data_IF_881632093209
#
_entry.id   IF_881632093209
#
_cell.length_a   1.000
_cell.length_b   1.000
_cell.length_c   1.000
_cell.angle_alpha   90.00
_cell.angle_beta   90.00
_cell.angle_gamma   90.00
#
_symmetry.space_group_name_H-M   'P 1'
#
loop_
_entity.id
_entity.type
_entity.pdbx_description
1 polymer ?
#
# COMPACT_ATOMS: atom_id res chain seq x y z
N UNK A 1 -4.83 9.09 22.84
CA UNK A 1 -5.67 10.17 22.15
C UNK A 1 -6.99 9.39 21.24
N UNK A 2 -7.87 9.57 21.76
CA UNK A 2 -8.81 8.97 20.74
C UNK A 2 -9.20 9.77 19.85
N UNK A 3 -9.55 9.34 18.10
CA UNK A 3 -9.52 10.23 17.23
C UNK A 3 -11.24 11.09 17.10
N UNK A 4 -11.40 12.17 17.36
CA UNK A 4 -12.79 12.61 17.45
C UNK A 4 -13.33 12.09 16.39
N UNK A 5 -12.89 12.04 15.11
CA UNK A 5 -13.31 11.67 13.73
C UNK A 5 -12.69 10.08 13.53
N UNK A 6 -14.06 9.12 13.06
CA UNK A 6 -13.09 7.81 12.78
C UNK A 6 -13.95 7.41 11.09
N UNK A 7 -13.46 6.49 10.64
CA UNK A 7 -14.09 6.24 9.48
C UNK A 7 -15.30 5.88 9.34
N UNK A 8 -15.42 5.12 10.47
CA UNK A 8 -16.96 4.35 10.72
C UNK A 8 -18.16 5.08 10.82
N UNK A 9 -17.54 6.35 11.37
CA UNK A 9 -18.32 7.53 11.94
C UNK A 9 -19.39 7.99 10.18
N UNK A 10 -17.83 8.60 9.27
CA UNK A 10 -18.19 8.69 8.10
C UNK A 10 -19.56 7.57 7.05
N UNK A 11 -18.78 6.17 7.21
CA UNK A 11 -19.69 5.03 6.54
C UNK A 11 -20.57 5.13 6.95
N UNK A 12 -21.33 5.57 8.90
CA UNK A 12 -22.53 5.08 9.25
C UNK A 12 -23.39 6.29 8.58
N UNK A 13 -22.51 7.40 8.88
CA UNK A 13 -23.94 8.80 8.27
C UNK A 13 -23.71 9.18 6.61
N UNK A 14 -22.96 8.74 6.43
CA UNK A 14 -22.93 8.68 4.86
C UNK A 14 -22.86 7.31 3.71
N UNK A 15 -22.70 6.58 4.38
CA UNK A 15 -23.23 4.72 3.58
C UNK A 15 -23.89 4.65 2.97
N UNK A 16 -24.92 5.25 3.78
CA UNK A 16 -26.82 4.63 2.78
C UNK A 16 -26.82 4.99 1.63
N UNK A 17 -26.52 6.76 1.85
CA UNK A 17 -26.92 7.41 0.33
C UNK A 17 -25.85 7.02 -0.71
N UNK A 18 -24.55 6.76 0.15
CA UNK A 18 -23.63 6.37 -1.20
C UNK A 18 -23.78 5.08 -2.01
N UNK A 19 -24.31 4.07 -1.54
CA UNK A 19 -24.69 2.80 -1.01
C UNK A 19 -25.77 2.63 -2.31
N UNK A 20 -26.80 4.08 -2.03
CA UNK A 20 -27.79 4.23 -3.01
C UNK A 20 -27.50 4.78 -4.22
N UNK A 21 -26.85 5.71 -4.50
CA UNK A 21 -26.18 6.40 -5.57
C UNK A 21 -25.09 5.49 -6.53
N UNK A 22 -24.39 4.50 -6.18
CA UNK A 22 -23.36 3.38 -6.53
C UNK A 22 -23.90 2.11 -6.70
N UNK A 23 -25.31 1.79 -6.50
CA UNK A 23 -25.54 1.01 -6.41
C UNK A 23 -25.14 -0.42 -7.59
N UNK A 24 -24.85 0.05 -8.72
CA UNK A 24 -24.42 -0.79 -9.12
C UNK A 24 -22.93 -0.83 -10.12
N UNK A 25 -22.11 0.15 -9.29
CA UNK A 25 -20.65 0.40 -9.27
C UNK A 25 -19.97 -0.57 -8.17
N UNK A 26 -20.72 -0.69 -6.94
CA UNK A 26 -19.91 -1.37 -5.96
C UNK A 26 -19.81 -2.59 -5.78
N UNK A 27 -18.44 -3.33 -5.82
CA UNK A 27 -17.95 -4.57 -5.82
C UNK A 27 -18.56 -5.14 -4.33
N UNK A 28 -19.09 -6.16 -4.23
CA UNK A 28 -19.37 -6.93 -2.89
C UNK A 28 -18.38 -7.02 -2.37
N UNK A 29 -16.91 -6.55 -2.50
CA UNK A 29 -15.60 -6.74 -1.52
C UNK A 29 -15.98 -5.26 -1.05
N UNK A 30 -16.35 -4.64 -1.59
CA UNK A 30 -16.46 -2.71 -1.33
C UNK A 30 -17.36 -3.30 -0.53
N UNK A 31 -18.81 -3.27 -0.31
CA UNK A 31 -19.63 -3.47 0.52
C UNK A 31 -19.84 -4.72 1.68
N UNK A 32 -19.15 -5.48 1.46
CA UNK A 32 -18.39 -5.83 3.34
C UNK A 32 -17.20 -5.27 3.54
N UNK A 33 -16.69 -4.22 2.89
CA UNK A 33 -15.31 -3.20 4.14
C UNK A 33 -16.73 -2.59 4.32
N UNK A 34 -17.82 -1.70 3.77
CA UNK A 34 -18.02 -0.95 4.54
C UNK A 34 -18.85 -1.47 5.75
N UNK A 35 -19.60 -2.54 5.52
CA UNK A 35 -20.65 -2.51 6.59
C UNK A 35 -19.14 -3.49 7.87
N UNK A 36 -18.38 -3.84 6.89
CA UNK A 36 -17.36 -4.21 8.49
C UNK A 36 -16.80 -3.21 9.11
N UNK A 37 -16.49 -1.93 8.60
CA UNK A 37 -15.81 -1.15 9.47
C UNK A 37 -17.44 0.04 9.73
N UNK A 38 -18.32 0.03 9.64
CA UNK A 38 -19.78 -0.04 9.91
C UNK A 38 -19.75 -0.06 11.66
N UNK A 39 -19.63 -1.42 11.57
CA UNK A 39 -20.45 -2.32 12.59
C UNK A 39 -18.97 -2.52 13.80
N UNK A 40 -17.44 -2.19 13.31
CA UNK A 40 -16.80 -2.71 13.88
C UNK A 40 -16.74 -1.70 15.49
N UNK A 41 -16.36 -2.44 16.89
CA UNK A 41 -16.71 -1.91 18.16
C UNK A 41 -17.88 -1.53 18.31
N UNK A 42 -18.77 -1.95 17.96
CA UNK A 42 -20.04 -1.62 18.13
C UNK A 42 -20.74 -3.21 18.71
N UNK A 43 -22.04 -2.78 19.75
CA UNK A 43 -22.64 -3.98 19.95
C UNK A 43 -23.20 -5.29 19.19
N UNK A 44 -23.17 -4.41 17.67
CA UNK A 44 -23.65 -5.46 16.42
C UNK A 44 -22.75 -6.68 16.56
N UNK A 45 -21.56 -6.08 17.16
CA UNK A 45 -20.62 -7.37 16.79
C UNK A 45 -20.29 -8.27 18.25
N UNK A 46 -21.32 -8.09 19.03
CA UNK A 46 -21.47 -8.31 20.52
C UNK A 46 -19.52 -8.02 21.08
N UNK A 47 -19.85 -7.80 22.54
CA UNK A 47 -18.71 -7.72 23.32
C UNK A 47 -18.46 -8.43 25.01
N UNK A 48 -17.38 -7.70 25.43
CA UNK A 48 -17.41 -8.39 26.84
C UNK A 48 -17.36 -7.02 27.86
N UNK A 49 -17.36 -7.44 29.35
CA UNK A 49 -17.48 -6.18 30.54
C UNK A 49 -16.03 -6.71 30.99
N UNK A 50 -15.10 -5.84 30.76
CA UNK A 50 -14.16 -6.01 31.41
C UNK A 50 -14.06 -4.48 33.27
N UNK A 51 -13.85 -5.60 33.91
CA UNK A 51 -13.74 -4.94 35.02
C UNK A 51 -12.44 -4.61 35.31
N UNK A 52 -11.76 -3.81 36.44
CA UNK A 52 -11.00 -3.67 37.13
C UNK A 52 -10.70 -4.20 38.47
N UNK A 53 -9.91 -5.29 39.06
CA UNK A 53 -10.55 -5.77 40.34
C UNK A 53 -10.15 -5.37 41.48
N UNK A 54 -9.29 -4.02 41.33
CA UNK A 54 -8.24 -3.41 41.98
C UNK A 54 -9.58 -1.77 42.40
N UNK A 55 -9.98 -1.29 41.48
CA UNK A 55 -10.86 -0.18 41.55
C UNK A 55 -12.05 -0.06 41.23
N UNK A 56 -12.56 -1.50 41.11
CA UNK A 56 -14.27 -2.02 40.59
C UNK A 56 -14.79 -0.65 39.40
N UNK A 57 -14.06 -0.58 38.66
CA UNK A 57 -14.30 0.37 37.21
C UNK A 57 -14.46 -0.51 36.29
N UNK A 58 -15.74 -0.40 35.45
CA UNK A 58 -15.97 -1.48 34.38
C UNK A 58 -16.49 -0.77 33.00
N UNK A 59 -16.17 -1.26 32.18
CA UNK A 59 -16.37 -0.85 30.97
C UNK A 59 -17.16 -2.34 29.92
N UNK A 60 -17.72 -1.65 28.90
CA UNK A 60 -18.19 -2.49 27.86
C UNK A 60 -17.24 -2.30 26.75
N UNK A 61 -16.50 -3.77 26.36
CA UNK A 61 -15.24 -3.33 25.35
C UNK A 61 -16.39 -4.84 24.16
N UNK A 62 -17.00 -3.85 23.27
CA UNK A 62 -17.54 -4.15 21.99
C UNK A 62 -15.84 -4.85 21.00
N UNK A 63 -16.71 -5.81 20.24
CA UNK A 63 -15.56 -6.92 19.26
C UNK A 63 -15.18 -6.00 17.95
N UNK A 64 -13.97 -6.21 17.77
CA UNK A 64 -13.39 -5.46 16.49
C UNK A 64 -14.11 -6.68 15.02
N UNK A 65 -14.39 -5.63 13.94
CA UNK A 65 -14.90 -6.68 12.91
C UNK A 65 -13.28 -7.27 12.11
N UNK A 66 -12.38 -7.29 12.53
CA UNK A 66 -11.06 -8.30 12.11
C UNK A 66 -10.46 -8.04 10.49
N UNK A 67 -11.75 -6.86 10.02
CA UNK A 67 -11.51 -6.57 8.75
C UNK A 67 -10.10 -5.72 7.94
N UNK A 68 -8.81 -6.15 7.30
CA UNK A 68 -8.09 -5.73 6.85
C UNK A 68 -7.79 -3.99 6.24
N UNK A 69 -8.93 -3.98 5.92
CA UNK A 69 -9.00 -2.54 5.33
C UNK A 69 -9.48 -1.99 6.64
N UNK A 70 -10.18 -2.15 7.79
CA UNK A 70 -10.71 -1.78 8.41
C UNK A 70 -9.26 -0.31 9.50
N UNK A 71 -9.51 0.65 9.59
CA UNK A 71 -8.55 1.39 10.15
C UNK A 71 -8.06 1.46 11.89
N UNK A 72 -9.14 0.91 12.49
CA UNK A 72 -9.57 0.52 14.02
C UNK A 72 -8.76 -0.80 14.26
N UNK A 73 -9.27 -1.84 13.20
CA UNK A 73 -8.51 -3.31 13.63
C UNK A 73 -7.21 -3.53 13.56
N UNK A 74 -6.56 -2.69 12.56
CA UNK A 74 -5.14 -3.48 12.20
C UNK A 74 -3.89 -2.84 13.30
N UNK A 75 -4.08 -2.23 14.06
CA UNK A 75 -3.17 -1.91 14.99
C UNK A 75 -2.69 -3.43 15.81
N UNK A 76 -3.79 -4.09 16.29
CA UNK A 76 -3.19 -5.93 17.05
C UNK A 76 -2.26 -6.67 15.85
N UNK A 77 -3.09 -7.02 14.98
CA UNK A 77 -2.39 -7.47 14.42
C UNK A 77 -1.24 -6.55 13.51
N UNK A 78 -0.87 -6.09 13.51
CA UNK A 78 0.61 -5.16 12.79
C UNK A 78 1.47 -5.62 13.93
N UNK A 79 1.47 -5.49 15.50
CA UNK A 79 2.13 -5.61 16.23
C UNK A 79 2.73 -7.04 16.74
N UNK A 80 1.57 -8.25 16.45
CA UNK A 80 2.04 -9.59 16.21
C UNK A 80 3.02 -9.42 15.06
N UNK A 81 2.45 -9.49 13.79
CA UNK A 81 3.08 -9.64 12.65
C UNK A 81 4.69 -8.78 12.79
N UNK A 82 4.77 -7.91 13.77
CA UNK A 82 6.03 -7.39 13.43
C UNK A 82 7.10 -7.95 14.69
N UNK A 83 6.74 -8.54 15.59
CA UNK A 83 6.99 -9.61 16.57
C UNK A 83 7.88 -10.69 16.34
N UNK A 84 6.85 -11.03 15.03
CA UNK A 84 7.31 -12.50 14.48
C UNK A 84 8.31 -12.09 13.48
N UNK A 85 8.51 -10.78 12.69
CA UNK A 85 9.44 -10.30 12.15
C UNK A 85 10.77 -9.75 12.46
N UNK A 86 10.61 -9.44 13.68
CA UNK A 86 11.57 -8.81 14.37
C UNK A 86 12.33 -9.74 14.59
N UNK A 87 12.25 -11.95 15.13
CA UNK A 87 13.17 -12.39 15.10
C UNK A 87 13.96 -12.95 13.63
N UNK A 88 13.16 -11.68 12.50
CA UNK A 88 13.86 -12.41 11.52
C UNK A 88 15.04 -11.55 10.83
N UNK A 89 15.17 -10.73 11.89
CA UNK A 89 16.23 -9.56 11.42
C UNK A 89 17.37 -10.02 11.46
N UNK A 90 18.28 -9.88 10.80
CA UNK A 90 19.43 -9.82 10.56
C UNK A 90 20.42 -8.58 11.08
N UNK A 91 21.45 -8.57 11.57
CA UNK A 91 22.48 -7.87 12.35
C UNK A 91 22.87 -6.80 11.18
N UNK A 92 22.78 -6.54 10.81
CA UNK A 92 22.61 -5.38 9.39
C UNK A 92 22.14 -4.24 9.39
N UNK A 93 22.46 -3.41 8.32
CA UNK A 93 21.48 -2.08 8.11
C UNK A 93 20.17 -2.38 6.49
N UNK A 94 19.20 -1.55 6.67
CA UNK A 94 18.28 -2.10 6.00
C UNK A 94 17.83 -1.02 4.97
N UNK A 95 17.96 -0.98 3.82
CA UNK A 95 17.32 0.14 3.16
C UNK A 95 15.85 -0.39 2.61
N UNK A 96 15.46 1.41 2.61
CA UNK A 96 13.92 1.14 2.20
C UNK A 96 13.94 1.85 0.66
N UNK A 97 13.49 0.37 -0.71
CA UNK A 97 13.72 0.68 -1.64
C UNK A 97 11.82 0.64 -2.19
N UNK A 98 11.84 1.77 -3.06
CA UNK A 98 10.32 2.30 -3.65
C UNK A 98 10.41 1.72 -4.85
N UNK A 99 9.44 0.94 -5.53
CA UNK A 99 9.37 0.65 -6.91
C UNK A 99 7.64 1.34 -6.97
N UNK A 100 7.48 2.78 -7.94
CA UNK A 100 6.28 3.27 -8.07
C UNK A 100 6.02 3.27 -10.39
N UNK A 101 4.71 2.88 -10.03
CA UNK A 101 4.34 2.78 -11.46
C UNK A 101 3.85 4.08 -11.98
N UNK A 102 4.20 4.55 -13.19
CA UNK A 102 3.20 5.66 -13.77
C UNK A 102 2.24 5.64 -13.95
N UNK A 103 1.96 7.14 -14.16
CA UNK A 103 0.32 7.15 -13.78
C UNK A 103 -0.96 7.00 -15.19
N UNK A 104 -0.17 6.38 -16.24
CA UNK A 104 -0.58 6.07 -17.48
C UNK A 104 -0.91 4.49 -17.07
N UNK A 105 0.35 3.82 -16.39
CA UNK A 105 -0.11 2.55 -15.67
C UNK A 105 -0.95 2.33 -14.50
N UNK A 106 -0.83 3.23 -13.63
CA UNK A 106 -1.44 3.01 -12.29
C UNK A 106 -3.04 3.12 -12.97
N UNK A 107 -3.07 3.73 -14.29
CA UNK A 107 -4.78 3.46 -14.71
C UNK A 107 -5.29 2.09 -14.74
N UNK A 108 -4.48 1.92 -15.59
CA UNK A 108 -4.29 0.20 -16.14
C UNK A 108 -4.37 -0.86 -15.16
N UNK A 109 -3.67 -0.52 -14.46
CA UNK A 109 -3.40 -1.20 -12.66
C UNK A 109 -4.83 -1.24 -12.17
N UNK A 110 -5.59 0.18 -11.87
CA UNK A 110 -7.13 0.54 -11.38
C UNK A 110 -7.65 -0.77 -11.41
N UNK A 111 -8.06 -1.09 -12.95
CA UNK A 111 -9.07 -2.20 -13.73
C UNK A 111 -8.70 -3.20 -13.29
N UNK A 112 -7.10 -3.66 -13.28
CA UNK A 112 -6.89 -4.92 -13.34
C UNK A 112 -5.93 -5.09 -12.14
N UNK A 113 -6.53 -4.92 -11.41
CA UNK A 113 -5.95 -4.92 -9.50
C UNK A 113 -5.07 -5.92 -9.39
N UNK A 114 -5.72 -7.47 -9.37
CA UNK A 114 -5.49 -8.73 -9.34
C UNK A 114 -3.39 -8.95 -9.99
N UNK A 115 -4.11 -8.39 -10.93
CA UNK A 115 -2.53 -9.11 -11.99
C UNK A 115 -1.60 -7.96 -12.14
N UNK A 116 -2.23 -6.79 -12.50
CA UNK A 116 -1.24 -5.65 -12.46
C UNK A 116 -0.19 -5.47 -11.10
N UNK A 117 -1.43 -5.52 -9.48
CA UNK A 117 -0.30 -5.73 -8.77
C UNK A 117 0.50 -6.62 -8.55
N UNK A 118 0.19 -8.73 -8.99
CA UNK A 118 0.89 -9.26 -8.91
C UNK A 118 2.01 -9.16 -9.91
N UNK A 119 2.14 -7.76 -11.14
CA UNK A 119 2.86 -8.53 -12.04
C UNK A 119 4.22 -7.27 -11.38
N UNK A 120 3.35 -6.04 -10.68
CA UNK A 120 4.49 -5.01 -9.22
C UNK A 120 5.70 -5.90 -8.88
N UNK A 121 4.65 -6.18 -7.87
CA UNK A 121 5.85 -7.19 -6.68
C UNK A 121 6.68 -8.20 -7.33
N UNK A 122 6.43 -8.79 -8.82
CA UNK A 122 7.32 -9.64 -9.42
C UNK A 122 8.68 -8.83 -10.32
N UNK A 123 8.22 -7.92 -10.72
CA UNK A 123 9.02 -7.20 -11.88
C UNK A 123 9.81 -6.50 -11.52
N UNK A 124 9.56 -6.03 -9.70
CA UNK A 124 10.27 -5.11 -8.55
C UNK A 124 11.12 -6.01 -8.16
N UNK A 125 10.72 -7.42 -7.56
CA UNK A 125 11.59 -8.11 -6.54
C UNK A 125 12.70 -9.09 -7.99
N UNK A 126 12.47 -9.48 -9.10
CA UNK A 126 13.21 -9.64 -10.03
C UNK A 126 14.67 -8.80 -9.81
N UNK A 127 13.94 -7.61 -10.27
CA UNK A 127 14.72 -6.39 -11.03
C UNK A 127 15.73 -6.06 -9.49
N UNK A 128 15.19 -6.32 -8.61
CA UNK A 128 16.53 -6.16 -6.92
C UNK A 128 17.25 -7.24 -6.99
N UNK A 129 16.34 -8.78 -7.33
CA UNK A 129 17.75 -9.63 -7.40
C UNK A 129 18.53 -9.73 -8.09
N UNK A 130 18.05 -9.40 -9.75
CA UNK A 130 18.90 -9.81 -10.54
C UNK A 130 20.03 -8.72 -11.06
N UNK A 131 19.68 -7.58 -10.18
CA UNK A 131 20.99 -6.30 -10.04
C UNK A 131 21.69 -6.40 -9.18
N UNK A 132 21.10 -7.28 -8.04
CA UNK A 132 21.88 -7.56 -6.60
C UNK A 132 23.25 -8.65 -7.10
N UNK A 133 22.72 -9.69 -7.98
CA UNK A 133 23.59 -10.74 -7.95
C UNK A 133 24.49 -10.61 -8.84
N UNK A 134 24.60 -9.65 -9.95
CA UNK A 134 25.43 -8.93 -10.34
C UNK A 134 26.95 -8.51 -9.64
N UNK A 135 28.00 -9.21 -10.21
CA UNK A 135 29.47 -8.93 -9.65
C UNK A 135 29.94 -7.24 -10.09
N UNK A 136 29.22 -6.72 -10.75
CA UNK A 136 29.30 -5.44 -11.17
C UNK A 136 28.91 -4.42 -10.56
N UNK A 137 27.76 -5.02 -9.22
CA UNK A 137 26.68 -4.57 -8.31
C UNK A 137 27.19 -5.08 -7.27
N UNK A 138 26.69 -5.77 -6.61
CA UNK A 138 26.93 -6.09 -5.29
C UNK A 138 27.24 -7.91 -4.85
N UNK A 139 27.15 -8.50 -6.17
CA UNK A 139 27.66 -9.96 -6.25
C UNK A 139 26.63 -10.60 -5.37
N UNK A 140 25.42 -10.54 -4.64
CA UNK A 140 25.24 -11.38 -3.82
C UNK A 140 23.82 -11.47 -3.68
N UNK A 141 23.16 -12.78 -3.15
CA UNK A 141 21.87 -13.10 -3.36
C UNK A 141 21.01 -12.44 -2.07
N UNK A 142 20.40 -11.32 -1.85
CA UNK A 142 19.53 -10.52 -1.08
C UNK A 142 18.30 -11.45 -1.07
N UNK A 143 18.15 -11.08 0.36
CA UNK A 143 16.67 -10.86 1.14
C UNK A 143 15.51 -9.60 0.65
N UNK A 144 14.79 -9.54 0.35
CA UNK A 144 13.26 -9.06 0.53
C UNK A 144 12.31 -9.06 1.22
N UNK A 145 11.88 -7.86 2.03
CA UNK A 145 10.34 -8.10 2.22
C UNK A 145 9.59 -7.13 1.85
N UNK A 146 8.44 -7.38 0.40
CA UNK A 146 7.95 -6.33 -0.21
C UNK A 146 6.52 -6.09 0.32
N UNK A 147 5.94 -5.02 0.36
CA UNK A 147 4.67 -4.07 0.45
C UNK A 147 4.04 -3.63 -0.25
N UNK A 148 2.46 -3.96 -0.53
CA UNK A 148 2.15 -3.23 -1.60
C UNK A 148 1.07 -2.06 -0.68
N UNK A 149 1.46 -0.90 -1.82
CA UNK A 149 -0.06 0.26 -1.18
C UNK A 149 -0.22 0.64 -2.91
N UNK A 150 -1.52 1.36 -2.65
CA UNK A 150 -2.10 1.87 -3.65
C UNK A 150 -2.47 3.01 -3.58
N UNK A 151 -2.70 4.18 -2.42
CA UNK A 151 -2.55 5.17 -2.39
C UNK A 151 -1.38 6.36 -2.44
N UNK A 152 -1.97 7.40 -2.52
CA UNK A 152 -0.89 8.73 -2.17
C UNK A 152 -1.63 9.42 -0.79
N UNK A 153 -0.84 10.03 0.19
CA UNK A 153 -1.47 10.53 0.89
C UNK A 153 -2.42 11.24 0.67
N UNK A 154 -3.27 11.87 0.30
CA UNK A 154 -4.35 12.34 -0.55
C UNK A 154 -5.50 11.41 -0.97
N UNK A 155 -4.92 10.04 -0.71
CA UNK A 155 -6.05 8.72 -0.43
C UNK A 155 -6.02 8.74 -2.67
N UNK A 156 -5.49 9.66 -3.26
CA UNK A 156 -5.28 9.05 -4.40
C UNK A 156 -5.56 8.09 -5.06
N UNK A 157 -5.20 7.07 -5.94
CA UNK A 157 -4.64 5.49 -6.54
C UNK A 157 -2.77 5.95 -7.04
N UNK A 158 -2.48 5.60 -6.25
CA UNK A 158 -0.44 5.42 -6.25
C UNK A 158 -0.19 4.13 -6.36
N UNK A 159 -0.24 2.92 -6.98
CA UNK A 159 -0.22 1.76 -6.72
C UNK A 159 1.95 1.64 -6.97
N UNK A 160 2.27 1.39 -5.48
CA UNK A 160 4.23 1.13 -5.68
C UNK A 160 3.61 0.07 -4.38
N UNK A 161 5.22 -0.61 -4.67
CA UNK A 161 5.86 -1.24 -3.21
C UNK A 161 6.70 -0.81 -2.62
N UNK A 162 7.08 -1.16 -1.63
CA UNK A 162 7.44 -0.82 -0.71
C UNK A 162 8.77 -1.99 -0.21
N UNK A 163 9.82 -1.86 -0.27
CA UNK A 163 11.02 -3.05 -0.26
C UNK A 163 11.79 -2.79 0.59
N UNK A 164 12.29 -3.58 2.25
CA UNK A 164 13.19 -3.82 3.08
C UNK A 164 14.04 -4.56 2.83
N UNK A 165 15.28 -4.27 2.60
CA UNK A 165 16.36 -4.89 1.80
C UNK A 165 17.48 -4.86 3.28
N UNK A 166 18.07 -6.01 3.50
CA UNK A 166 19.42 -5.88 4.10
C UNK A 166 20.61 -5.44 3.12
N UNK A 167 21.44 -4.83 4.04
CA UNK A 167 22.89 -4.38 3.59
C UNK A 167 23.36 -5.13 3.19
N UNK A 168 23.14 -6.31 2.14
CA UNK A 168 24.34 -7.41 1.85
C UNK A 168 23.15 -8.41 1.88
N UNK A 169 23.88 -9.48 1.03
CA UNK A 169 23.44 -10.91 0.86
C UNK A 169 24.47 -11.77 0.89
N UNK A 170 24.04 -13.37 0.65
CA UNK A 170 24.57 -14.31 0.61
C UNK A 170 25.76 -14.55 -0.95
N UNK A 171 26.78 -14.65 -0.28
CA UNK A 171 27.55 -15.03 -1.44
C UNK A 171 27.00 -16.20 -2.73
N UNK A 172 27.08 -16.11 -4.04
CA UNK A 172 26.65 -17.51 -5.09
C UNK A 172 26.46 -18.85 -4.51
N UNK A 173 28.11 -19.32 -3.93
CA UNK A 173 28.47 -19.90 -3.38
C UNK A 173 27.77 -20.82 -2.12
N UNK A 174 27.27 -19.45 -1.52
CA UNK A 174 26.67 -19.64 0.23
C UNK A 174 27.73 -19.89 1.30
N UNK A 175 29.47 -19.52 0.38
CA UNK A 175 30.30 -19.43 1.57
C UNK A 175 30.26 -18.54 2.52
N UNK A 176 29.56 -17.28 2.02
CA UNK A 176 29.64 -16.48 3.13
C UNK A 176 28.76 -15.04 2.99
N UNK A 177 28.65 -13.93 3.91
CA UNK A 177 27.98 -12.69 3.48
C UNK A 177 28.61 -11.69 2.70
N UNK A 178 28.10 -11.07 2.02
CA UNK A 178 28.63 -9.81 1.05
C UNK A 178 28.07 -8.62 1.52
N UNK A 179 28.51 -7.99 2.25
CA UNK A 179 27.74 -6.57 2.83
C UNK A 179 27.63 -5.94 1.73
N UNK A 180 26.79 -4.76 1.71
CA UNK A 180 26.76 -3.61 1.23
C UNK A 180 27.72 -2.58 1.45
N UNK A 181 27.53 -1.55 1.07
CA UNK A 181 28.18 0.01 1.48
C UNK A 181 27.32 0.75 2.40
N UNK A 182 27.81 0.95 3.25
CA UNK A 182 27.32 1.82 4.35
C UNK A 182 25.94 2.79 3.99
N UNK A 183 26.18 3.61 3.09
CA UNK A 183 24.80 4.51 2.18
C UNK A 183 24.40 3.82 0.93
N UNK A 184 24.88 2.85 0.49
CA UNK A 184 24.42 2.45 -1.21
C UNK A 184 24.25 1.06 -1.05
N UNK A 185 23.40 0.59 -1.60
CA UNK A 185 22.89 -0.84 -1.79
C UNK A 185 23.03 -0.60 -2.98
N UNK A 186 22.53 -0.48 -3.91
CA UNK A 186 22.22 -0.55 -5.28
C UNK A 186 21.83 0.55 -6.50
N UNK A 187 21.96 0.80 -7.64
CA UNK A 187 21.94 2.17 -8.67
C UNK A 187 20.99 2.26 -9.35
N UNK A 188 20.21 3.38 -8.14
CA UNK A 188 18.66 3.56 -8.97
C UNK A 188 18.42 3.52 -10.02
N UNK A 189 18.89 4.19 -10.88
CA UNK A 189 18.50 4.47 -12.36
C UNK A 189 18.87 2.88 -13.74
N UNK A 190 19.47 1.98 -13.02
CA UNK A 190 19.95 0.67 -13.72
C UNK A 190 18.56 -0.20 -12.86
N UNK A 191 18.15 0.05 -11.84
CA UNK A 191 17.14 -0.53 -10.96
C UNK A 191 15.94 -0.27 -11.88
N UNK A 192 15.69 0.98 -12.10
CA UNK A 192 14.56 2.03 -13.03
C UNK A 192 14.41 1.63 -14.47
N UNK A 193 15.59 1.12 -14.82
CA UNK A 193 15.85 0.68 -16.27
C UNK A 193 15.48 -1.00 -16.77
N UNK A 194 16.22 -1.60 -15.82
CA UNK A 194 15.17 -3.18 -15.68
C UNK A 194 13.74 -3.17 -15.27
N UNK A 195 13.30 -2.87 -14.48
CA UNK A 195 12.15 -2.68 -14.08
C UNK A 195 10.99 -2.03 -14.94
N UNK A 196 11.26 -0.99 -15.77
CA UNK A 196 10.71 -0.61 -16.78
C UNK A 196 10.34 -1.61 -18.10
N UNK A 197 12.06 -2.11 -17.97
CA UNK A 197 11.62 -3.63 -19.21
C UNK A 197 10.64 -4.57 -19.17
N UNK A 198 11.06 -5.35 -17.53
CA UNK A 198 10.29 -6.81 -16.93
C UNK A 198 8.98 -6.03 -16.72
N UNK A 199 8.17 -4.97 -16.42
CA UNK A 199 7.09 -4.71 -16.10
C UNK A 199 6.28 -4.43 -17.34
N UNK A 200 6.72 -3.78 -18.23
CA UNK A 200 5.97 -3.38 -19.30
C UNK A 200 5.84 -4.54 -20.40
N UNK A 201 7.03 -5.77 -20.23
CA UNK A 201 7.19 -6.51 -21.47
C UNK A 201 6.16 -7.66 -21.02
N UNK A 202 5.71 -7.83 -20.07
CA UNK A 202 4.67 -8.67 -18.97
C UNK A 202 3.55 -8.56 -19.24
N UNK A 203 3.36 -7.01 -18.99
CA UNK A 203 2.29 -6.46 -19.55
C UNK A 203 1.49 -6.51 -20.51
N UNK A 204 2.13 -6.48 -21.80
CA UNK A 204 2.30 -6.66 -22.87
C UNK A 204 1.53 -8.03 -23.36
N UNK A 205 2.18 -9.16 -22.77
CA UNK A 205 1.98 -10.23 -22.74
C UNK A 205 0.98 -10.62 -21.84
N UNK A 206 0.51 -9.67 -20.69
CA UNK A 206 -1.09 -10.60 -20.47
C UNK A 206 -1.99 -10.05 -20.95
N UNK A 207 -1.84 -8.73 -21.82
CA UNK A 207 -2.89 -8.33 -22.85
C UNK A 207 -2.70 -9.32 -23.95
N UNK A 208 -1.93 -9.57 -24.49
CA UNK A 208 -1.74 -10.19 -26.09
C UNK A 208 -2.37 -11.74 -25.34
N UNK A 209 -1.87 -12.23 -24.01
CA UNK A 209 -3.17 -13.38 -23.86
C UNK A 209 -4.33 -13.01 -23.63
N UNK A 210 -4.81 -11.64 -23.68
CA UNK A 210 -6.35 -11.43 -23.56
C UNK A 210 -6.53 -11.32 -22.06
N UNK A 211 -5.58 -11.28 -20.85
CA UNK A 211 -6.39 -11.42 -19.78
C UNK A 211 -6.95 -9.63 -19.12
N UNK A 212 -6.16 -8.50 -19.84
CA UNK A 212 -6.51 -7.35 -18.88
C UNK A 212 -8.18 -7.10 -20.02
N UNK A 213 -8.61 -6.65 -18.82
CA UNK A 213 -10.25 -6.51 -18.79
C UNK A 213 -10.44 -4.42 -19.20
N UNK A 214 -10.51 -4.17 -19.97
CA UNK A 214 -10.77 -2.64 -20.10
C UNK A 214 -12.55 -1.71 -20.08
N UNK A 215 -12.59 -1.52 -19.65
CA UNK A 215 -14.57 -0.48 -19.19
C UNK A 215 -14.12 0.89 -19.50
N UNK A 216 -15.82 1.04 -20.11
CA UNK A 216 -15.77 2.59 -19.75
C UNK A 216 -15.40 3.36 -20.86
N UNK A 217 -14.33 4.72 -20.05
CA UNK A 217 -13.33 5.76 -20.72
C UNK A 217 -12.03 4.92 -21.47
N UNK A 218 -12.05 3.55 -21.07
CA UNK A 218 -10.62 2.74 -21.19
C UNK A 218 -10.91 1.42 -22.00
N UNK A 219 -12.57 1.25 -22.72
CA UNK A 219 -12.73 0.44 -23.39
C UNK A 219 -11.77 0.22 -24.57
N UNK A 220 -11.35 1.31 -24.91
CA UNK A 220 -10.44 1.55 -26.46
C UNK A 220 -9.29 0.54 -26.22
N UNK A 221 -8.64 0.49 -24.93
CA UNK A 221 -7.42 0.02 -24.67
C UNK A 221 -8.01 -1.46 -24.65
N UNK A 222 -8.63 -2.41 -25.24
CA UNK A 222 -9.00 -3.71 -25.87
C UNK A 222 -8.03 -3.90 -27.06
N UNK A 223 -8.53 -2.80 -27.71
CA UNK A 223 -7.39 -2.69 -28.66
C UNK A 223 -5.92 -2.95 -29.06
N UNK A 224 -5.14 -3.30 -29.58
CA UNK A 224 -3.87 -3.66 -29.25
C UNK A 224 -2.92 -2.74 -29.94
N UNK A 225 -3.86 -2.02 -31.09
CA UNK A 225 -2.83 -0.51 -31.39
C UNK A 225 -2.65 0.61 -30.64
N UNK A 226 -4.23 0.48 -30.14
CA UNK A 226 -4.22 1.72 -28.76
C UNK A 226 -3.65 1.11 -27.83
N UNK A 227 -3.64 0.25 -26.65
CA UNK A 227 -3.29 -0.13 -26.28
C UNK A 227 -1.33 0.25 -25.80
N UNK A 228 -0.69 -0.12 -27.04
CA UNK A 228 0.32 0.23 -27.37
C UNK A 228 0.69 1.77 -27.18
N UNK A 229 -0.03 2.15 -28.10
CA UNK A 229 0.10 4.00 -28.09
C UNK A 229 -0.26 4.26 -27.01
N UNK A 230 -0.82 3.91 -25.80
CA UNK A 230 -0.90 4.55 -24.61
C UNK A 230 0.28 4.24 -23.67
N UNK A 231 0.75 3.00 -24.04
CA UNK A 231 2.06 2.76 -23.28
C UNK A 231 3.23 3.54 -24.29
N UNK A 232 3.22 3.99 -25.11
CA UNK A 232 4.50 4.62 -25.89
C UNK A 232 5.05 5.72 -25.02
N UNK A 233 4.56 7.11 -24.01
CA UNK A 233 4.96 8.15 -23.65
C UNK A 233 6.02 6.97 -22.20
N UNK A 234 5.19 6.11 -21.47
CA UNK A 234 6.48 5.56 -20.57
C UNK A 234 7.50 4.41 -20.28
N UNK A 235 7.69 3.94 -22.25
CA UNK A 235 8.59 3.12 -22.75
C UNK A 235 9.94 4.45 -22.42
N UNK A 236 9.62 5.69 -23.05
CA UNK A 236 11.03 6.83 -23.04
C UNK A 236 11.25 7.45 -21.70
N UNK A 237 9.70 7.44 -20.82
CA UNK A 237 10.27 7.94 -19.34
C UNK A 237 11.39 7.12 -18.18
N UNK A 238 11.52 8.27 -17.55
CA UNK A 238 12.56 7.18 -16.33
C UNK A 238 10.97 6.80 -15.55
N UNK A 239 11.53 5.89 -15.22
CA UNK A 239 11.16 4.94 -14.16
C UNK A 239 11.43 5.08 -12.46
N UNK A 240 10.45 5.53 -11.93
CA UNK A 240 11.26 6.01 -10.82
C UNK A 240 11.27 5.08 -9.46
N UNK A 241 12.34 4.67 -9.08
CA UNK A 241 12.98 3.71 -8.07
C UNK A 241 13.99 4.77 -6.99
N UNK A 242 12.90 4.96 -5.75
CA UNK A 242 13.29 5.67 -4.85
C UNK A 242 14.11 4.60 -3.65
N UNK A 243 15.48 4.95 -3.34
CA UNK A 243 16.25 3.94 -2.20
C UNK A 243 16.74 5.04 -1.30
N UNK A 244 16.43 4.65 -0.31
CA UNK A 244 16.80 5.96 1.16
C UNK A 244 17.96 4.77 1.88
N UNK A 245 19.00 5.48 2.28
CA UNK A 245 20.07 5.44 3.12
C UNK A 245 19.24 4.21 4.32
N UNK A 246 20.26 3.43 5.03
CA UNK A 246 19.93 2.39 6.06
C UNK A 246 18.84 2.95 7.19
N UNK A 247 17.77 2.50 7.38
CA UNK A 247 17.26 2.49 8.68
C UNK A 247 18.65 2.86 10.15
N UNK A 248 18.17 3.84 11.21
CA UNK A 248 19.31 3.84 12.14
C UNK A 248 19.13 2.46 13.11
N UNK A 249 18.51 1.41 12.21
CA UNK A 249 19.14 0.25 13.13
C UNK A 249 17.64 -0.84 12.90
N UNK A 250 17.38 -2.22 13.25
CA UNK A 250 15.83 -3.03 13.21
C UNK A 250 14.74 -2.27 13.69
N UNK A 251 14.88 -1.61 14.38
CA UNK A 251 13.77 -1.38 15.58
C UNK A 251 13.05 -0.08 15.08
N UNK A 252 14.38 0.81 13.74
CA UNK A 252 13.67 1.52 12.61
C UNK A 252 12.87 0.88 11.63
N UNK A 253 13.50 0.11 11.20
CA UNK A 253 12.81 -0.67 10.12
C UNK A 253 11.61 -1.48 10.56
N UNK A 254 11.65 -1.82 11.96
CA UNK A 254 10.26 -2.61 12.39
C UNK A 254 9.03 -1.48 12.91
N UNK A 255 9.32 -0.42 13.07
CA UNK A 255 8.71 0.68 13.57
C UNK A 255 8.10 1.42 12.09
N UNK A 256 8.91 1.21 11.05
CA UNK A 256 8.93 1.79 9.64
C UNK A 256 7.42 0.69 9.18
N UNK A 257 7.83 -0.48 9.08
CA UNK A 257 6.87 -1.99 8.43
C UNK A 257 5.94 -2.03 9.37
N UNK A 258 5.65 -1.95 10.51
CA UNK A 258 3.92 -1.84 11.31
C UNK A 258 3.25 -0.52 10.74
N UNK A 259 3.97 0.47 10.41
CA UNK A 259 2.95 1.43 10.08
C UNK A 259 2.50 1.04 8.20
N UNK A 260 3.32 0.70 7.47
CA UNK A 260 3.17 0.36 5.97
C UNK A 260 2.62 -0.75 5.89
N UNK A 261 2.96 -2.15 6.58
CA UNK A 261 2.33 -3.35 6.34
C UNK A 261 0.74 -3.42 6.70
N UNK A 262 0.44 -2.82 7.21
CA UNK A 262 -1.21 -2.71 7.99
C UNK A 262 -2.13 -1.68 8.25
N UNK A 263 -1.98 -0.25 7.55
CA UNK A 263 -2.95 1.10 7.39
C UNK A 263 -3.20 0.45 5.61
N UNK A 264 -4.19 1.42 5.68
CA UNK A 264 -4.96 1.04 4.00
C UNK A 264 -5.90 2.47 4.41
N UNK A 265 -4.79 3.29 3.07
CA UNK A 265 -5.65 4.20 2.76
C UNK A 265 -5.36 5.57 3.43
N UNK A 266 -6.08 5.52 4.48
CA UNK A 266 -6.12 6.29 5.80
C UNK A 266 -6.04 5.86 6.91
N UNK A 267 -5.38 6.76 8.03
CA UNK A 267 -5.31 6.19 9.51
C UNK A 267 -6.89 7.35 10.24
N UNK A 268 -7.39 6.99 11.15
CA UNK A 268 -8.12 7.84 11.85
C UNK A 268 -7.42 9.55 12.40
N UNK A 269 -6.29 8.81 12.90
CA UNK A 269 -5.53 10.51 13.12
C UNK A 269 -5.29 11.25 12.61
N UNK A 270 -5.66 10.59 11.06
CA UNK A 270 -5.78 11.88 10.30
C UNK A 270 -6.75 12.86 10.06
N UNK A 271 -7.86 12.21 9.84
CA UNK A 271 -9.18 13.22 10.03
C UNK A 271 -9.61 13.89 11.43
N UNK A 272 -10.03 15.16 10.95
CA UNK A 272 -10.08 16.39 11.64
C UNK A 272 -11.41 16.42 12.15
N UNK A 273 -12.24 16.80 10.89
CA UNK A 273 -13.43 16.82 11.04
C UNK A 273 -14.69 15.87 10.29
N UNK A 274 -15.70 15.99 10.49
CA UNK A 274 -16.67 15.88 9.45
C UNK A 274 -17.65 16.33 10.09
N UNK A 275 -18.37 17.61 9.17
CA UNK A 275 -19.22 17.98 9.17
C UNK A 275 -20.33 18.20 8.11
N UNK A 276 -21.13 19.25 8.07
CA UNK A 276 -22.22 19.90 6.51
C UNK A 276 -21.27 20.31 5.08
N UNK A 277 -19.61 20.51 5.29
CA UNK A 277 -18.96 20.56 4.76
C UNK A 277 -18.36 19.82 3.83
N UNK A 278 -18.31 18.52 4.77
CA UNK A 278 -17.37 17.44 3.74
C UNK A 278 -16.86 16.40 5.16
N UNK A 279 -15.74 16.09 4.79
CA UNK A 279 -14.71 14.98 5.56
C UNK A 279 -13.28 15.26 5.08
N UNK A 280 -12.29 16.55 6.84
CA UNK A 280 -11.83 17.26 6.71
C UNK A 280 -10.58 16.36 7.08
N UNK A 281 -9.08 16.34 6.21
CA UNK A 281 -7.78 15.37 7.03
C UNK A 281 -6.61 16.15 6.62
N UNK A 282 -5.67 15.50 7.24
CA UNK A 282 -4.65 16.16 7.24
C UNK A 282 -3.62 15.16 6.02
N UNK A 283 -3.60 15.82 4.76
CA UNK A 283 -2.20 15.29 4.25
C UNK A 283 -0.47 15.77 3.60
N UNK A 284 0.13 15.30 3.34
CA UNK A 284 1.65 15.44 2.78
C UNK A 284 1.22 16.22 1.22
N UNK A 285 1.55 17.22 1.25
CA UNK A 285 2.11 17.75 -0.40
C UNK A 285 2.99 17.63 -0.74
N UNK A 286 3.97 16.87 -1.04
CA UNK A 286 5.00 16.27 -2.08
C UNK A 286 5.81 17.30 -2.28
N UNK A 287 5.06 18.54 -2.68
CA UNK A 287 5.59 19.09 -3.94
C UNK A 287 6.20 20.71 -2.88
N UNK A 288 6.05 20.48 -1.55
CA UNK A 288 6.29 21.33 -0.15
C UNK A 288 7.18 20.76 0.53
N UNK A 289 7.90 22.05 1.20
CA UNK A 289 8.66 21.38 2.41
C UNK A 289 8.84 21.98 2.82
N UNK A 290 9.69 21.17 4.20
CA UNK A 290 9.82 21.24 5.59
C UNK A 290 8.04 21.62 6.72
N UNK A 291 7.71 22.62 6.80
CA UNK A 291 6.82 22.25 7.71
C UNK A 291 5.02 21.83 7.03
N UNK A 292 5.65 22.95 5.83
CA UNK A 292 4.50 23.31 4.76
C UNK A 292 4.08 21.68 3.84
N UNK A 293 5.11 20.74 4.19
CA UNK A 293 4.24 19.57 3.73
C UNK A 293 2.99 19.18 3.97
N UNK A 294 3.21 19.75 5.67
CA UNK A 294 1.69 19.26 5.96
C UNK A 294 0.46 19.81 5.83
N UNK A 295 -0.41 19.64 4.97
CA UNK A 295 -1.84 20.27 4.52
C UNK A 295 -2.70 19.83 4.92
N UNK A 296 -4.17 20.44 4.75
CA UNK A 296 -5.36 20.19 4.71
C UNK A 296 -6.17 20.08 3.55
N UNK A 297 -7.15 19.34 3.79
CA UNK A 297 -8.34 19.20 2.50
C UNK A 297 -9.80 18.37 3.13
N UNK A 298 -10.73 19.28 2.66
CA UNK A 298 -12.19 18.39 2.95
C UNK A 298 -12.45 18.13 1.47
N UNK A 299 -12.97 17.07 1.42
CA UNK A 299 -13.60 16.18 0.39
C UNK A 299 -15.10 16.60 1.04
N UNK A 300 -16.44 16.18 -0.12
CA UNK A 300 -17.13 15.78 -0.30
C UNK A 300 -17.15 14.43 0.42
N UNK A 301 -18.09 13.71 1.40
CA UNK A 301 -18.50 12.70 2.00
C UNK A 301 -18.36 11.96 0.92
N UNK A 302 -19.34 11.50 0.33
CA UNK A 302 -19.33 10.96 -1.39
C UNK A 302 -17.55 10.60 -2.12
N UNK A 303 -16.86 11.68 -2.43
CA UNK A 303 -15.63 11.86 -3.12
C UNK A 303 -14.72 11.00 -1.65
N UNK A 304 -14.81 11.06 -0.54
CA UNK A 304 -14.06 10.49 0.63
C UNK A 304 -14.38 8.98 0.42
N UNK A 305 -15.50 8.63 0.40
CA UNK A 305 -16.11 7.42 0.30
C UNK A 305 -15.37 6.62 -0.61
N UNK A 306 -15.55 7.00 -1.99
CA UNK A 306 -15.18 6.31 -3.38
C UNK A 306 -13.74 6.50 -2.86
N UNK A 307 -12.66 7.41 -2.79
CA UNK A 307 -11.33 7.54 -2.65
C UNK A 307 -10.76 6.42 -1.57
N UNK A 308 -11.29 6.16 -0.27
CA UNK A 308 -10.80 5.14 0.66
C UNK A 308 -11.32 3.42 -0.06
N UNK A 309 -12.57 3.88 -1.19
CA UNK A 309 -13.31 2.45 -1.80
C UNK A 309 -12.51 1.63 -2.26
N UNK A 310 -11.82 2.42 -3.62
CA UNK A 310 -10.38 2.87 -4.53
C UNK A 310 -9.54 1.85 -4.05
N UNK A 311 -9.12 1.58 -2.77
CA UNK A 311 -8.05 0.80 -2.23
C UNK A 311 -8.51 -0.85 -1.79
N UNK A 312 -9.70 -1.00 -1.97
CA UNK A 312 -9.89 -2.62 -1.50
C UNK A 312 -9.66 -2.58 -1.97
N UNK A 313 -8.18 -4.04 -1.96
CA UNK A 313 -7.81 -5.54 -2.50
C UNK A 313 -8.64 -6.29 -2.74
N UNK A 314 -8.20 -6.27 -4.09
CA UNK A 314 -8.96 -8.32 -4.55
C UNK A 314 -8.72 -9.08 -3.18
N UNK A 315 -10.10 -10.29 -3.16
CA UNK A 315 -10.76 -11.18 -2.08
C UNK A 315 -8.81 -11.77 -2.41
N UNK A 316 -8.27 -12.85 -1.62
CA UNK A 316 -7.24 -13.69 -1.37
C UNK A 316 -6.07 -12.96 -2.26
N UNK A 317 -6.03 -11.76 -2.51
CA UNK A 317 -4.55 -10.99 -2.60
C UNK A 317 -3.75 -10.65 -1.38
N UNK A 318 -2.19 -11.04 -1.17
CA UNK A 318 -1.42 -10.82 -0.29
C UNK A 318 -0.88 -9.78 -0.54
N UNK A 319 -0.72 -8.64 0.48
CA UNK A 319 -0.29 -7.19 0.14
C UNK A 319 1.45 -7.01 0.38
N UNK A 320 1.78 -8.62 0.97
CA UNK A 320 3.12 -8.86 1.64
C UNK A 320 3.69 -9.89 1.09
#
# INVERSE_FOLDING_TARGET
MRASVEVADIFRAAGPAYRAAHARHLSLAQLKVMSAIEHCRTAALGGHVEACEDCGQWRIAYNSCRNRHCPKCQGAAARTWLAEREADLLPAGYFHVVFTLPAEVADVAFQNKALVYNLLFRAASETMLTIAADPKHLGARIGITAVLHTWGSAMTHHPHVHMIVPGGGIAPDRSRWIPSRPAFLLPVHVLGKLFRRLFLTRLLALRDAGRLGFFGTMAHLADRRTFLRHLAPVRGKRWVVYAKAPFAGPEAVLAYLARYTHRVAISNSRLIAFDKHGVTFRYKDYRRDGADRRQVMTLAADEFIRRFLIHVLPRGFHRI
#
